data_IF_088246462297
#
_entry.id   IF_088246462297
#
_cell.length_a   1.000
_cell.length_b   1.000
_cell.length_c   1.000
_cell.angle_alpha   90.00
_cell.angle_beta   90.00
_cell.angle_gamma   90.00
#
_symmetry.space_group_name_H-M   'P 1'
#
loop_
_entity.id
_entity.type
_entity.pdbx_description
1 polymer ?
#
# COMPACT_ATOMS: atom_id res chain seq x y z
N UNK A 1 30.81 12.88 -6.73
CA UNK A 1 30.89 11.73 -6.73
C UNK A 1 29.94 11.03 -5.73
N UNK A 2 29.08 11.18 -5.66
CA UNK A 2 28.34 10.43 -4.16
C UNK A 2 27.08 9.58 -4.67
N UNK A 3 27.51 8.11 -4.88
CA UNK A 3 26.02 7.14 -5.07
C UNK A 3 25.79 7.09 -3.89
N UNK A 4 24.09 7.70 -3.50
CA UNK A 4 22.95 7.53 -2.67
C UNK A 4 22.91 6.26 -3.06
N UNK A 5 22.74 5.26 -3.00
CA UNK A 5 22.52 4.15 -2.72
C UNK A 5 20.79 3.76 -3.38
N UNK A 6 21.14 2.91 -4.58
CA UNK A 6 19.60 2.63 -4.88
C UNK A 6 18.45 1.91 -3.67
N UNK A 7 17.40 2.40 -3.44
CA UNK A 7 16.57 1.40 -2.36
C UNK A 7 16.57 0.29 -3.37
N UNK A 8 16.55 -0.80 -2.57
CA UNK A 8 16.22 -2.27 -2.39
C UNK A 8 15.39 -2.52 -3.09
N UNK A 9 14.76 -2.54 -4.74
CA UNK A 9 13.54 -3.12 -4.83
C UNK A 9 13.30 -4.79 -4.69
N UNK A 10 13.08 -5.29 -3.91
CA UNK A 10 12.88 -7.00 -3.54
C UNK A 10 12.79 -7.13 -5.01
N UNK A 11 13.77 -8.71 -5.35
CA UNK A 11 13.31 -8.91 -6.51
C UNK A 11 11.94 -9.65 -7.51
N UNK A 12 11.57 -9.45 -8.46
CA UNK A 12 10.62 -9.22 -9.14
C UNK A 12 9.44 -9.16 -9.16
N UNK A 13 8.78 -8.22 -8.71
CA UNK A 13 7.71 -7.96 -8.57
C UNK A 13 7.35 -6.57 -9.21
N UNK A 14 6.24 -6.31 -9.55
CA UNK A 14 5.37 -5.32 -10.08
C UNK A 14 5.24 -3.59 -9.05
N UNK A 15 6.37 -2.47 -9.41
CA UNK A 15 6.26 -1.70 -8.55
C UNK A 15 4.80 -0.92 -8.75
N UNK A 16 4.41 -0.86 -7.69
CA UNK A 16 3.38 0.24 -7.09
C UNK A 16 4.16 1.04 -6.84
N UNK A 17 2.94 2.44 -8.00
CA UNK A 17 2.87 3.68 -8.08
C UNK A 17 1.97 4.20 -7.70
N UNK A 18 1.33 5.61 -7.86
CA UNK A 18 0.28 6.36 -7.66
C UNK A 18 -0.68 5.80 -8.78
N UNK A 19 -0.57 5.34 -10.09
CA UNK A 19 -1.43 4.97 -11.09
C UNK A 19 -1.58 3.43 -10.61
N UNK A 20 -1.05 2.78 -10.40
CA UNK A 20 -1.47 1.57 -10.05
C UNK A 20 -2.40 1.68 -8.46
N UNK A 21 -2.50 2.51 -7.72
CA UNK A 21 -3.24 3.00 -6.27
C UNK A 21 -4.22 3.44 -7.20
N UNK A 22 -4.83 4.34 -8.22
CA UNK A 22 -5.82 4.72 -8.97
C UNK A 22 -6.63 3.54 -9.61
N UNK A 23 -5.85 2.61 -10.77
CA UNK A 23 -6.41 1.52 -11.38
C UNK A 23 -6.96 0.22 -10.71
N UNK A 24 -6.38 -0.15 -9.23
CA UNK A 24 -6.77 -0.52 -8.36
C UNK A 24 -7.31 -0.74 -7.22
N UNK A 25 -7.92 0.50 -7.05
CA UNK A 25 -8.79 1.17 -6.31
C UNK A 25 -9.47 0.19 -5.42
N UNK A 26 -10.36 0.12 -6.08
CA UNK A 26 -11.39 -0.83 -5.82
C UNK A 26 -11.81 -2.20 -5.46
N UNK A 27 -10.38 -2.30 -5.91
CA UNK A 27 -9.95 -4.30 -5.31
C UNK A 27 -9.52 -3.83 -4.36
N UNK A 28 -8.50 -2.72 -3.62
CA UNK A 28 -7.99 -2.68 -2.51
C UNK A 28 -8.89 -2.62 -1.48
N UNK A 29 -9.73 -1.32 -1.85
CA UNK A 29 -11.29 -0.76 -1.06
C UNK A 29 -11.71 -2.14 -0.30
N UNK A 30 -12.05 -2.90 -1.12
CA UNK A 30 -12.65 -4.63 -1.14
C UNK A 30 -12.31 -5.50 -0.08
N UNK A 31 -10.93 -5.61 -0.55
CA UNK A 31 -9.79 -6.88 0.06
C UNK A 31 -9.18 -6.64 1.07
N UNK A 32 -9.12 -5.06 1.76
CA UNK A 32 -8.51 -4.54 2.62
C UNK A 32 -9.93 -4.39 4.35
N UNK A 33 -9.43 -5.61 4.78
CA UNK A 33 -10.18 -5.65 6.30
C UNK A 33 -9.99 -4.78 7.19
N UNK A 34 -10.93 -4.34 8.01
CA UNK A 34 -10.55 -3.50 9.60
C UNK A 34 -9.55 -3.70 10.12
N UNK A 35 -9.22 -4.93 10.38
CA UNK A 35 -7.79 -5.71 10.82
C UNK A 35 -6.93 -5.41 9.97
N UNK A 36 -6.68 -5.97 9.15
CA UNK A 36 -5.56 -5.44 8.15
C UNK A 36 -5.01 -4.50 8.03
N UNK A 37 -6.15 -3.01 8.07
CA UNK A 37 -5.81 -1.72 7.48
C UNK A 37 -5.26 -1.61 9.05
N UNK A 38 -5.25 -2.05 9.99
CA UNK A 38 -4.73 -1.90 11.25
C UNK A 38 -3.18 -2.06 11.42
N UNK A 39 -3.34 -3.15 11.38
CA UNK A 39 -2.12 -4.05 11.15
C UNK A 39 -1.15 -3.27 10.16
N UNK A 40 -1.33 -2.49 9.28
CA UNK A 40 -0.52 -2.04 7.87
C UNK A 40 -0.12 -0.86 8.53
N UNK A 41 -1.14 -0.05 9.38
CA UNK A 41 -1.03 0.88 10.00
C UNK A 41 0.32 1.35 10.88
N UNK A 42 0.08 0.14 11.96
CA UNK A 42 0.78 -0.15 12.82
C UNK A 42 2.26 -0.18 12.55
N UNK A 43 2.15 -1.02 10.89
CA UNK A 43 3.63 -1.54 10.08
C UNK A 43 4.53 -0.34 9.89
N UNK A 44 3.54 0.35 9.25
CA UNK A 44 3.94 1.37 8.54
C UNK A 44 4.94 2.45 9.32
N UNK A 45 4.02 3.08 10.39
CA UNK A 45 3.91 3.64 11.48
C UNK A 45 5.73 3.06 12.66
N UNK A 46 5.90 1.79 12.64
CA UNK A 46 6.75 1.18 12.97
C UNK A 46 7.45 1.98 12.24
N UNK A 47 7.91 1.10 10.77
CA UNK A 47 9.05 1.85 9.59
C UNK A 47 9.27 3.52 9.40
N UNK A 48 8.66 4.13 9.88
CA UNK A 48 8.32 5.52 10.28
C UNK A 48 7.96 5.49 8.84
N UNK A 49 7.31 5.50 8.04
CA UNK A 49 6.62 6.01 6.61
C UNK A 49 5.54 6.50 6.84
N UNK A 50 4.88 6.35 8.16
CA UNK A 50 3.77 7.53 8.55
C UNK A 50 4.32 7.72 10.24
N UNK A 51 3.68 9.10 10.44
CA UNK A 51 3.91 9.46 11.63
C UNK A 51 2.52 8.95 12.90
N UNK A 52 2.65 9.29 13.58
CA UNK A 52 1.02 9.01 14.34
C UNK A 52 0.03 10.15 14.32
N UNK A 53 0.05 11.10 13.99
CA UNK A 53 -0.79 12.15 13.46
C UNK A 53 -1.24 12.13 12.14
N UNK A 54 -0.73 11.35 11.26
CA UNK A 54 -1.01 10.65 10.18
C UNK A 54 -1.67 9.47 10.33
N UNK A 55 -1.51 8.50 11.06
CA UNK A 55 -2.54 7.13 11.45
C UNK A 55 -3.72 7.76 11.95
N UNK A 56 -4.06 8.66 12.50
CA UNK A 56 -4.63 8.93 13.51
C UNK A 56 -5.46 10.16 12.19
N UNK A 57 -5.28 10.41 11.29
CA UNK A 57 -6.27 11.34 10.59
C UNK A 57 -6.28 10.21 9.72
N UNK A 58 -6.26 9.08 9.17
CA UNK A 58 -6.59 8.02 8.14
C UNK A 58 -7.53 7.62 9.32
N UNK A 59 -7.45 7.05 10.42
CA UNK A 59 -8.28 6.45 11.03
C UNK A 59 -9.76 6.86 11.91
N UNK A 60 -9.30 8.24 11.97
CA UNK A 60 -10.54 9.38 12.37
C UNK A 60 -11.62 10.01 11.12
N UNK A 61 -10.63 10.83 10.34
CA UNK A 61 -11.50 10.90 9.13
C UNK A 61 -12.11 9.81 8.14
N UNK A 62 -13.53 9.96 8.04
CA UNK A 62 -14.70 9.07 7.77
C UNK A 62 -14.78 8.02 8.61
N UNK A 63 -16.27 7.74 7.91
CA UNK A 63 -17.23 6.58 8.69
C UNK A 63 -17.12 5.59 8.70
N UNK A 64 -16.57 5.27 7.16
CA UNK A 64 -16.52 3.79 6.91
C UNK A 64 -15.13 3.39 6.56
N UNK A 65 -14.94 1.97 6.88
CA UNK A 65 -13.75 1.04 6.79
C UNK A 65 -13.76 2.11 5.12
N UNK A 66 -14.08 1.63 4.00
CA UNK A 66 -13.71 2.21 2.82
C UNK A 66 -13.19 3.33 2.60
N UNK A 67 -13.91 4.67 3.12
CA UNK A 67 -13.18 5.71 3.25
C UNK A 67 -11.99 5.32 4.39
N UNK A 68 -11.87 5.25 4.79
CA UNK A 68 -9.95 5.07 5.64
C UNK A 68 -9.50 4.34 5.39
N UNK A 69 -9.80 3.45 4.29
CA UNK A 69 -8.73 2.40 3.20
C UNK A 69 -8.54 3.77 2.55
N UNK A 70 -9.47 4.59 1.72
CA UNK A 70 -9.10 5.66 0.65
C UNK A 70 -8.45 6.55 1.48
N UNK A 71 -8.78 6.79 2.54
CA UNK A 71 -8.04 8.18 3.15
C UNK A 71 -6.22 7.61 3.30
N UNK A 72 -6.18 6.21 3.74
CA UNK A 72 -4.53 5.49 3.45
C UNK A 72 -4.22 5.88 1.98
N UNK A 73 -4.69 5.31 1.28
CA UNK A 73 -4.05 5.19 -0.16
C UNK A 73 -3.77 6.26 -0.94
N UNK A 74 -4.68 7.35 -0.55
CA UNK A 74 -4.24 9.35 -0.71
C UNK A 74 -3.10 9.97 -0.37
N UNK A 75 -3.48 9.41 1.40
CA UNK A 75 -1.62 9.78 1.95
C UNK A 75 -0.58 8.99 1.34
N UNK A 76 -0.47 8.02 0.92
CA UNK A 76 0.35 7.18 0.64
C UNK A 76 0.73 7.68 -1.02
N UNK A 77 -0.46 8.01 -2.12
CA UNK A 77 -0.09 8.52 -3.30
C UNK A 77 0.21 10.20 -3.16
N UNK A 78 0.56 11.11 -2.02
CA UNK A 78 1.32 12.31 -1.63
C UNK A 78 2.21 12.00 -1.04
N UNK A 79 2.70 10.97 -0.52
CA UNK A 79 3.86 10.94 -0.30
C UNK A 79 4.96 10.15 -1.65
N UNK A 80 4.39 9.53 -2.18
CA UNK A 80 5.15 8.82 -3.30
C UNK A 80 5.36 7.50 -3.40
N UNK A 81 6.01 7.18 -4.48
CA UNK A 81 6.56 5.77 -4.64
C UNK A 81 7.09 4.62 -3.57
N UNK A 82 7.91 5.23 -2.96
CA UNK A 82 8.60 4.46 -1.67
C UNK A 82 7.56 4.01 -0.70
N UNK A 83 6.97 5.12 0.16
CA UNK A 83 5.54 4.81 0.95
C UNK A 83 4.97 3.54 0.03
N UNK A 84 4.74 3.96 -1.27
CA UNK A 84 3.60 2.59 -1.56
C UNK A 84 4.05 1.74 -1.82
N UNK A 85 5.39 1.44 -1.99
CA UNK A 85 6.08 0.46 -2.12
C UNK A 85 6.34 -0.07 -0.51
N UNK A 86 6.31 0.25 0.50
CA UNK A 86 6.12 -0.18 1.63
C UNK A 86 4.94 -0.32 2.33
N UNK A 87 3.83 0.21 1.80
CA UNK A 87 2.08 -0.30 1.75
C UNK A 87 2.48 -2.08 1.43
N UNK A 88 2.56 -1.59 -0.10
CA UNK A 88 3.02 -3.28 -0.66
C UNK A 88 3.15 -3.98 0.23
N UNK A 89 4.79 -4.32 0.58
CA UNK A 89 5.53 -5.14 1.43
C UNK A 89 4.64 -5.09 2.94
N UNK A 90 4.19 -4.19 3.33
CA UNK A 90 3.33 -4.62 4.64
C UNK A 90 2.30 -5.48 4.46
N UNK A 91 1.62 -5.34 3.49
CA UNK A 91 0.20 -5.69 3.23
C UNK A 91 0.72 -7.42 2.81
N UNK A 92 1.66 -7.55 2.02
CA UNK A 92 2.23 -9.05 2.10
C UNK A 92 2.35 -9.84 3.33
N UNK A 93 2.89 -8.75 4.15
CA UNK A 93 3.45 -9.31 5.22
C UNK A 93 2.79 -9.50 6.77
N UNK A 94 1.28 -9.14 6.63
CA UNK A 94 0.38 -8.95 7.49
C UNK A 94 -0.64 -10.01 7.64
N UNK A 95 -1.06 -10.84 6.47
CA UNK A 95 -1.81 -11.66 6.67
C UNK A 95 -1.69 -12.40 5.19
N UNK A 96 -2.44 -13.89 5.27
CA UNK A 96 -2.60 -14.33 4.09
C UNK A 96 -3.34 -14.00 3.00
N UNK A 97 -4.48 -13.56 3.37
CA UNK A 97 -5.79 -12.82 2.36
C UNK A 97 -4.73 -11.58 1.92
N UNK A 98 -4.04 -10.87 2.51
CA UNK A 98 -3.50 -10.01 2.03
C UNK A 98 -2.82 -10.06 1.11
N UNK A 99 -1.67 -10.73 1.59
CA UNK A 99 -0.48 -11.39 0.36
C UNK A 99 -1.07 -12.13 -0.92
N UNK A 100 -2.34 -12.65 -0.56
CA UNK A 100 -3.14 -13.24 -1.81
C UNK A 100 -3.31 -12.19 -2.72
N UNK A 101 -3.86 -11.35 -2.16
CA UNK A 101 -4.11 -9.69 -2.49
C UNK A 101 -3.44 -8.88 -3.67
N UNK A 102 -2.60 -9.06 -2.92
CA UNK A 102 -0.76 -9.13 -3.31
C UNK A 102 -0.91 -9.46 -4.80
N UNK A 103 -0.72 -10.74 -4.43
CA UNK A 103 -0.26 -11.39 -6.05
C UNK A 103 -1.44 -11.59 -7.10
N UNK A 104 -2.53 -11.50 -6.75
CA UNK A 104 -3.47 -11.10 -7.46
C UNK A 104 -3.25 -9.76 -8.70
N UNK A 105 -3.10 -8.83 -7.98
CA UNK A 105 -2.99 -7.58 -7.98
C UNK A 105 -1.61 -7.44 -9.41
N UNK A 106 -0.71 -8.20 -8.44
CA UNK A 106 0.96 -8.25 -9.43
C UNK A 106 0.79 -8.92 -11.11
N UNK A 107 -0.16 -10.24 -10.45
CA UNK A 107 -0.44 -10.84 -11.46
C UNK A 107 -1.09 -10.38 -13.01
N UNK A 108 -2.16 -9.98 -12.25
CA UNK A 108 -3.00 -9.04 -13.24
C UNK A 108 -2.62 -7.82 -14.14
N UNK A 109 -1.48 -7.46 -13.31
CA UNK A 109 -1.08 -5.97 -13.70
C UNK A 109 0.00 -6.58 -15.17
N UNK A 110 0.52 -7.80 -14.89
CA UNK A 110 1.94 -8.61 -15.25
C UNK A 110 0.75 -8.97 -17.08
N UNK A 111 -0.60 -9.43 -16.35
CA UNK A 111 -1.31 -10.04 -17.59
C UNK A 111 -1.37 -8.54 -18.09
N UNK A 112 -2.05 -7.52 -18.23
CA UNK A 112 -1.96 -6.23 -18.65
C UNK A 112 -1.11 -5.53 -19.98
N UNK A 113 0.26 -5.70 -19.32
CA UNK A 113 1.14 -4.56 -20.08
C UNK A 113 1.81 -5.85 -21.09
N UNK A 114 1.15 -7.52 -21.28
CA UNK A 114 2.01 -8.17 -22.19
C UNK A 114 0.72 -8.03 -23.38
N UNK A 115 -0.04 -7.27 -23.47
CA UNK A 115 -1.26 -6.85 -24.42
C UNK A 115 -1.04 -5.54 -25.02
#
# INVERSE_FOLDING_TARGET
MNAQRMQLGAPGGIPWDGEFLRKYRVELLSGITPTTLKQVLDTLLAKRDLIEEEVDLILNDGKTRKDKVRNLLDTLSSKGPGSIGRFKDALAEVDKPSSELVNTLDATEAASSLR
#
